data_IF_938406595763
#
_entry.id   IF_938406595763
#
_cell.length_a   1.000
_cell.length_b   1.000
_cell.length_c   1.000
_cell.angle_alpha   90.00
_cell.angle_beta   90.00
_cell.angle_gamma   90.00
#
_symmetry.space_group_name_H-M   'P 1'
#
loop_
_entity.id
_entity.type
_entity.pdbx_description
1 polymer ?
#
# COMPACT_ATOMS: atom_id res chain seq x y z
N UNK A 1 -16.27 -55.52 -4.78
CA UNK A 1 -17.65 -54.36 -5.42
C UNK A 1 -17.89 -53.00 -4.51
N UNK A 2 -17.23 -52.33 -4.48
CA UNK A 2 -16.98 -51.12 -3.88
C UNK A 2 -18.32 -50.04 -4.63
N UNK A 3 -19.30 -49.68 -4.50
CA UNK A 3 -20.16 -48.67 -4.83
C UNK A 3 -20.05 -47.57 -5.50
N UNK A 4 -20.07 -46.82 -6.72
CA UNK A 4 -19.57 -46.48 -7.46
C UNK A 4 -20.74 -44.49 -6.57
N UNK A 5 -20.08 -44.05 -5.98
CA UNK A 5 -20.29 -42.36 -5.57
C UNK A 5 -20.49 -41.60 -6.70
N UNK A 6 -21.29 -40.92 -7.82
CA UNK A 6 -21.10 -40.21 -8.76
C UNK A 6 -20.87 -38.60 -8.13
N UNK A 7 -19.56 -38.40 -8.42
CA UNK A 7 -19.41 -36.80 -8.43
C UNK A 7 -20.39 -36.04 -8.73
N UNK A 8 -21.07 -35.26 -8.26
CA UNK A 8 -22.09 -33.78 -8.50
C UNK A 8 -20.55 -32.95 -9.44
N UNK A 9 -21.47 -32.26 -10.39
CA UNK A 9 -20.66 -31.12 -11.17
C UNK A 9 -20.56 -30.06 -10.01
N UNK A 10 -19.77 -29.47 -9.93
CA UNK A 10 -19.79 -27.97 -9.24
C UNK A 10 -19.86 -27.19 -9.98
N UNK A 11 -21.35 -26.29 -9.49
CA UNK A 11 -22.13 -25.32 -10.21
C UNK A 11 -21.27 -24.47 -10.79
N UNK A 12 -21.16 -23.90 -11.79
CA UNK A 12 -19.80 -22.72 -11.86
C UNK A 12 -20.69 -21.44 -11.38
N UNK A 13 -19.46 -20.80 -10.54
CA UNK A 13 -19.68 -19.83 -9.82
C UNK A 13 -20.17 -18.57 -10.88
N UNK A 14 -21.39 -18.01 -11.03
CA UNK A 14 -21.17 -16.62 -12.27
C UNK A 14 -20.60 -15.54 -11.58
N UNK A 15 -19.55 -15.66 -12.43
CA UNK A 15 -18.59 -14.23 -12.61
C UNK A 15 -19.72 -13.35 -12.32
N UNK A 16 -19.03 -12.15 -10.94
CA UNK A 16 -20.04 -11.27 -10.98
C UNK A 16 -20.01 -10.30 -12.38
N UNK A 17 -21.06 -9.81 -12.98
CA UNK A 17 -21.28 -8.92 -13.47
C UNK A 17 -20.60 -7.70 -13.32
N UNK A 18 -19.76 -6.93 -14.77
CA UNK A 18 -19.18 -5.90 -13.60
C UNK A 18 -19.87 -4.99 -13.25
N UNK A 19 -19.92 -4.13 -12.36
CA UNK A 19 -20.98 -3.44 -12.01
C UNK A 19 -20.92 -1.98 -12.69
N UNK A 20 -21.62 -1.59 -13.04
CA UNK A 20 -22.00 -0.79 -14.17
C UNK A 20 -21.58 0.94 -13.27
N UNK A 21 -20.47 1.33 -13.04
CA UNK A 21 -19.71 2.48 -12.47
C UNK A 21 -20.68 3.84 -12.47
N UNK A 22 -21.12 4.13 -11.23
CA UNK A 22 -21.93 5.55 -11.10
C UNK A 22 -21.21 6.76 -11.87
N UNK A 23 -21.53 7.59 -12.70
CA UNK A 23 -20.61 8.30 -13.52
C UNK A 23 -20.95 9.90 -12.84
N UNK A 24 -21.74 9.63 -11.69
CA UNK A 24 -22.28 10.91 -10.65
C UNK A 24 -20.76 11.19 -9.39
N UNK A 25 -20.36 10.20 -9.25
CA UNK A 25 -19.33 10.00 -8.31
C UNK A 25 -18.03 10.49 -8.81
N UNK A 26 -17.19 11.08 -8.10
CA UNK A 26 -15.71 10.90 -7.94
C UNK A 26 -14.94 9.90 -8.47
N UNK A 27 -14.19 9.61 -9.79
CA UNK A 27 -13.50 8.55 -9.87
C UNK A 27 -12.06 8.82 -9.59
N UNK A 28 -11.41 7.84 -9.01
CA UNK A 28 -9.60 7.47 -8.86
C UNK A 28 -9.58 6.61 -9.41
N UNK A 29 -9.15 6.61 -10.52
CA UNK A 29 -8.92 6.13 -11.53
C UNK A 29 -6.94 5.10 -11.00
N UNK A 30 -6.77 4.42 -10.37
CA UNK A 30 -5.43 3.60 -10.30
C UNK A 30 -4.63 3.04 -11.16
N UNK A 31 -3.79 3.84 -11.84
CA UNK A 31 -3.10 3.21 -13.16
C UNK A 31 -1.73 2.63 -12.83
N UNK A 32 -1.40 2.36 -11.96
CA UNK A 32 0.18 1.55 -11.79
C UNK A 32 -0.38 0.50 -10.80
N UNK A 33 0.23 -0.90 -10.42
CA UNK A 33 -0.18 -1.79 -9.07
C UNK A 33 0.43 -1.02 -8.02
N UNK A 34 0.78 -2.14 -7.24
CA UNK A 34 0.96 -1.54 -5.52
C UNK A 34 1.56 -3.09 -4.86
N UNK A 35 3.42 -2.99 -5.11
CA UNK A 35 4.00 -3.51 -5.23
C UNK A 35 3.92 -5.02 -6.04
N UNK A 36 3.36 -4.87 -7.51
CA UNK A 36 3.35 -6.09 -8.98
C UNK A 36 1.75 -6.59 -7.95
N UNK A 37 1.16 -5.97 -7.00
CA UNK A 37 -0.37 -6.22 -5.91
C UNK A 37 -1.48 -5.66 -7.01
N UNK A 38 -2.52 -5.75 -7.03
CA UNK A 38 -4.03 -5.35 -6.69
C UNK A 38 -4.27 -4.08 -5.49
N UNK A 39 -4.00 -2.97 -5.70
CA UNK A 39 -4.50 -2.19 -4.65
C UNK A 39 -5.78 -2.21 -4.17
N UNK A 40 -7.08 -2.39 -4.30
CA UNK A 40 -8.50 -2.93 -3.77
C UNK A 40 -8.08 -4.13 -2.91
N UNK A 41 -7.37 -5.43 -4.11
CA UNK A 41 -7.33 -6.35 -2.98
C UNK A 41 -6.45 -6.41 -1.75
N UNK A 42 -5.85 -5.00 -1.37
CA UNK A 42 -5.00 -4.80 -0.45
C UNK A 42 -5.48 -3.92 0.78
N UNK A 43 -6.78 -3.61 0.26
CA UNK A 43 -7.54 -2.82 1.18
C UNK A 43 -7.22 -1.33 1.08
N UNK A 44 -6.68 -0.78 0.01
CA UNK A 44 -6.97 0.64 -0.48
C UNK A 44 -8.16 1.15 -0.96
N UNK A 45 -8.52 2.08 -0.91
CA UNK A 45 -9.71 2.67 -1.40
C UNK A 45 -11.02 2.29 -0.80
N UNK A 46 -10.89 1.84 0.93
CA UNK A 46 -11.72 1.61 1.56
C UNK A 46 -12.63 2.51 2.32
N UNK A 47 -12.15 3.44 2.51
CA UNK A 47 -12.69 4.67 2.51
C UNK A 47 -13.05 5.07 1.96
N UNK A 48 -12.66 5.46 0.61
CA UNK A 48 -13.57 5.91 -0.61
C UNK A 48 -14.95 5.40 -0.88
N UNK A 49 -14.99 3.84 -0.56
CA UNK A 49 -16.41 3.49 -0.11
C UNK A 49 -17.38 3.96 0.67
N UNK A 50 -17.07 4.62 1.82
CA UNK A 50 -17.51 5.36 2.89
C UNK A 50 -17.96 6.47 2.27
N UNK A 51 -17.05 7.69 1.38
CA UNK A 51 -17.15 8.83 1.27
C UNK A 51 -18.12 9.32 -0.24
N UNK A 52 -18.49 8.24 -0.46
CA UNK A 52 -18.94 8.15 -1.97
C UNK A 52 -18.15 8.67 -3.36
N UNK A 53 -16.99 7.80 -3.09
CA UNK A 53 -16.54 8.04 -4.86
C UNK A 53 -16.18 6.50 -4.95
N UNK A 54 -15.83 6.67 -6.33
CA UNK A 54 -15.73 5.46 -6.80
C UNK A 54 -14.04 4.89 -7.50
N UNK A 55 -13.56 4.19 -6.74
CA UNK A 55 -12.10 3.63 -6.91
C UNK A 55 -12.13 2.70 -7.98
N UNK A 56 -11.15 1.96 -9.12
CA UNK A 56 -11.14 1.73 -9.78
C UNK A 56 -9.16 1.57 -10.25
N UNK A 57 -8.87 0.30 -10.95
CA UNK A 57 -7.99 0.04 -12.23
C UNK A 57 -8.32 -0.36 -13.54
N UNK A 58 -9.52 -0.28 -14.05
CA UNK A 58 -9.93 -0.63 -15.09
C UNK A 58 -9.97 1.42 -16.01
N UNK A 59 -8.61 1.06 -16.56
CA UNK A 59 -8.57 2.44 -17.73
C UNK A 59 -9.06 2.83 -18.50
N UNK A 60 -10.48 2.34 -19.14
CA UNK A 60 -11.61 2.67 -19.89
C UNK A 60 -11.63 3.95 -19.05
N UNK A 61 -11.93 4.05 -17.87
CA UNK A 61 -12.58 5.20 -17.37
C UNK A 61 -11.19 6.70 -17.35
N UNK A 62 -10.33 6.47 -17.84
CA UNK A 62 -8.97 7.43 -17.55
C UNK A 62 -9.95 9.06 -18.23
N UNK A 63 -10.76 9.02 -19.27
CA UNK A 63 -11.17 10.08 -19.70
C UNK A 63 -12.42 10.87 -18.41
N UNK A 64 -13.11 9.49 -17.73
CA UNK A 64 -13.88 10.19 -16.91
C UNK A 64 -13.31 10.44 -15.43
N UNK A 65 -12.09 9.84 -15.15
CA UNK A 65 -11.45 9.98 -13.81
C UNK A 65 -10.96 11.67 -13.31
N UNK A 66 -11.56 11.75 -12.10
CA UNK A 66 -11.30 13.04 -11.55
C UNK A 66 -10.42 13.18 -11.09
N UNK A 67 -9.21 11.96 -10.80
CA UNK A 67 -8.05 11.56 -10.47
C UNK A 67 -7.29 10.49 -10.78
N UNK A 68 -6.08 10.12 -10.87
CA UNK A 68 -5.02 9.51 -11.41
C UNK A 68 -4.31 8.77 -10.63
N UNK A 69 -4.15 7.87 -10.15
CA UNK A 69 -3.08 7.97 -8.84
C UNK A 69 -2.35 6.49 -9.50
N UNK A 70 -0.54 6.97 -9.21
CA UNK A 70 0.32 6.48 -9.37
C UNK A 70 1.09 5.54 -8.06
N UNK A 71 1.63 4.31 -8.18
CA UNK A 71 2.35 4.25 -6.72
C UNK A 71 3.89 4.53 -7.48
N UNK A 72 4.63 5.51 -6.77
CA UNK A 72 6.03 5.93 -7.39
C UNK A 72 6.93 4.45 -8.05
N UNK A 73 6.53 3.52 -6.61
CA UNK A 73 7.85 2.46 -7.31
C UNK A 73 7.66 1.12 -8.24
N UNK A 74 6.46 1.37 -8.53
CA UNK A 74 5.68 0.88 -10.25
C UNK A 74 5.27 1.39 -11.22
N UNK A 75 6.00 3.15 -11.02
CA UNK A 75 5.64 3.65 -12.09
C UNK A 75 6.88 3.72 -13.31
N UNK A 76 6.14 3.49 -14.65
CA UNK A 76 6.54 3.38 -16.21
C UNK A 76 7.23 4.04 -16.80
N UNK A 77 7.96 4.84 -17.57
CA UNK A 77 7.66 6.13 -18.37
C UNK A 77 7.66 5.00 -19.95
N UNK A 78 7.22 4.05 -20.12
CA UNK A 78 6.49 3.56 -20.85
C UNK A 78 4.95 2.71 -20.54
N UNK A 79 4.35 3.41 -19.48
CA UNK A 79 3.35 2.97 -19.32
C UNK A 79 2.61 3.95 -18.31
N UNK A 80 2.25 5.31 -19.09
CA UNK A 80 1.74 6.63 -18.59
C UNK A 80 0.51 6.83 -19.33
N UNK A 81 -0.38 7.62 -18.91
CA UNK A 81 -1.86 7.95 -19.70
C UNK A 81 -1.20 8.65 -20.75
N UNK A 82 -2.20 8.50 -21.71
CA UNK A 82 -1.21 9.33 -22.79
C UNK A 82 -1.47 10.65 -22.91
N UNK A 83 -2.58 11.01 -22.50
CA UNK A 83 -2.78 12.62 -22.09
C UNK A 83 -3.34 13.00 -20.32
N UNK A 84 -3.17 14.12 -20.18
CA UNK A 84 -3.79 14.39 -18.93
C UNK A 84 -4.47 15.52 -18.88
N UNK A 85 -5.62 15.03 -18.73
CA UNK A 85 -6.67 16.42 -18.66
C UNK A 85 -6.83 17.42 -17.72
N UNK A 86 -6.89 18.29 -18.20
CA UNK A 86 -7.19 19.80 -17.48
C UNK A 86 -7.73 20.13 -16.01
N UNK A 87 -8.76 19.50 -15.90
CA UNK A 87 -9.35 19.28 -14.26
C UNK A 87 -9.06 17.35 -13.81
N UNK A 88 -8.25 16.98 -14.41
CA UNK A 88 -7.51 16.02 -13.73
C UNK A 88 -6.42 15.62 -13.04
N UNK A 89 -6.53 15.40 -11.89
CA UNK A 89 -5.59 15.56 -10.76
C UNK A 89 -4.53 14.03 -10.81
N UNK A 90 -2.98 14.40 -11.25
CA UNK A 90 -2.47 13.39 -11.12
C UNK A 90 -1.83 13.63 -9.83
N UNK A 91 -1.70 11.82 -8.83
CA UNK A 91 -1.36 11.86 -7.45
C UNK A 91 -0.14 10.91 -7.74
N UNK A 92 0.78 11.23 -6.68
CA UNK A 92 1.83 10.24 -6.83
C UNK A 92 2.01 10.12 -5.18
N UNK A 93 1.68 8.26 -5.01
CA UNK A 93 1.39 7.74 -3.61
C UNK A 93 3.00 6.99 -3.62
N UNK A 94 3.68 7.09 -2.49
CA UNK A 94 4.37 6.20 -2.15
C UNK A 94 4.14 6.50 -0.16
N UNK A 95 5.00 5.26 0.26
CA UNK A 95 5.53 5.01 1.51
C UNK A 95 6.86 4.45 1.99
N UNK A 96 7.57 4.73 0.59
CA UNK A 96 9.01 4.19 0.77
C UNK A 96 10.15 5.22 0.78
N UNK A 97 11.25 4.67 2.00
CA UNK A 97 12.29 5.97 1.62
C UNK A 97 12.52 6.18 0.48
N UNK A 98 14.04 7.00 0.09
CA UNK A 98 14.03 7.72 -0.76
C UNK A 98 15.15 6.62 -1.25
N UNK A 99 15.74 5.75 -0.31
CA UNK A 99 16.29 4.69 -0.60
C UNK A 99 16.32 3.36 -1.37
N UNK A 100 14.99 3.71 -1.27
CA UNK A 100 14.12 2.00 -2.11
C UNK A 100 13.06 3.04 -3.22
N UNK A 101 13.24 3.51 -3.47
CA UNK A 101 13.03 4.55 -4.63
C UNK A 101 13.67 5.10 -5.85
N UNK A 102 15.16 4.74 -5.90
CA UNK A 102 16.28 5.09 -6.90
C UNK A 102 16.10 5.04 -7.88
N UNK A 103 15.64 3.53 -8.64
CA UNK A 103 15.51 2.75 -9.67
C UNK A 103 14.08 3.86 -10.56
N UNK A 104 13.43 4.11 -10.03
CA UNK A 104 12.26 4.90 -10.66
C UNK A 104 12.86 6.53 -10.88
N UNK A 105 13.63 6.76 -10.82
CA UNK A 105 14.23 8.36 -10.70
C UNK A 105 14.19 8.44 -12.22
N UNK A 106 14.82 8.18 -12.98
CA UNK A 106 14.68 8.82 -14.54
C UNK A 106 13.57 8.59 -15.23
N UNK A 107 12.33 7.71 -14.22
CA UNK A 107 11.19 8.10 -14.76
C UNK A 107 10.44 9.49 -14.49
N UNK A 108 11.02 9.80 -12.99
CA UNK A 108 10.27 11.15 -12.61
C UNK A 108 10.94 11.88 -12.80
N UNK A 109 11.89 12.39 -13.51
CA UNK A 109 12.60 13.48 -13.88
C UNK A 109 11.94 13.68 -15.43
N UNK A 110 11.03 12.71 -16.04
CA UNK A 110 9.94 13.60 -17.14
C UNK A 110 8.42 13.27 -16.36
N UNK A 111 8.02 12.80 -15.24
CA UNK A 111 6.81 13.02 -15.17
C UNK A 111 6.72 13.64 -13.87
N UNK A 112 7.62 14.03 -13.42
CA UNK A 112 7.20 15.44 -12.08
C UNK A 112 6.68 16.25 -12.07
N UNK A 113 6.71 16.95 -13.35
CA UNK A 113 5.97 18.09 -13.85
C UNK A 113 4.51 17.75 -14.03
N UNK A 114 4.11 16.36 -14.40
CA UNK A 114 2.58 16.26 -14.40
C UNK A 114 1.55 15.67 -13.42
N UNK A 115 3.01 15.74 -12.22
CA UNK A 115 2.34 15.39 -10.62
C UNK A 115 1.87 16.94 -10.07
N UNK A 116 0.67 16.66 -9.96
CA UNK A 116 -0.04 18.02 -9.17
C UNK A 116 -0.22 17.48 -7.87
N UNK A 117 -0.80 16.33 -6.89
CA UNK A 117 -0.59 15.97 -5.60
C UNK A 117 0.20 14.99 -5.33
N UNK A 118 1.10 14.78 -4.43
CA UNK A 118 1.84 14.15 -3.65
C UNK A 118 0.88 13.38 -2.09
N UNK A 119 1.00 11.76 -2.11
CA UNK A 119 0.61 11.38 -0.95
C UNK A 119 1.11 10.19 -0.68
N UNK A 120 1.92 11.04 0.69
CA UNK A 120 2.71 9.82 1.15
C UNK A 120 3.02 10.27 3.02
N UNK A 121 3.90 9.57 3.41
CA UNK A 121 4.02 9.90 5.17
C UNK A 121 4.67 11.37 5.88
N UNK A 122 5.52 11.82 4.62
CA UNK A 122 5.91 13.07 4.90
C UNK A 122 4.70 14.09 4.94
N UNK A 123 4.63 15.00 6.53
CA UNK A 123 4.15 16.18 6.63
C UNK A 123 4.04 17.28 5.94
N UNK A 124 4.67 17.62 4.76
CA UNK A 124 4.69 18.26 3.24
C UNK A 124 3.93 17.87 2.30
N UNK A 125 3.20 17.00 2.39
CA UNK A 125 2.50 16.05 1.47
C UNK A 125 1.20 16.86 1.38
N UNK A 126 0.88 16.90 0.10
CA UNK A 126 -0.24 17.54 -0.57
C UNK A 126 -1.78 16.45 0.42
N UNK A 127 -1.90 15.64 0.39
CA UNK A 127 -2.32 14.30 1.11
C UNK A 127 -1.56 13.29 1.92
N UNK A 128 -1.68 13.75 3.66
CA UNK A 128 -0.61 13.04 4.33
C UNK A 128 -1.32 11.57 4.61
N UNK A 129 -0.66 10.61 4.27
CA UNK A 129 -0.67 8.96 4.50
C UNK A 129 -0.04 8.70 5.44
N UNK A 130 -0.23 8.45 6.35
CA UNK A 130 1.17 7.85 7.13
C UNK A 130 0.95 6.26 7.64
N UNK A 131 1.77 5.45 8.05
CA UNK A 131 1.76 4.57 8.43
C UNK A 131 0.83 3.57 9.04
N UNK A 132 0.64 4.82 9.93
CA UNK A 132 -0.11 4.14 11.08
C UNK A 132 -0.56 6.03 11.97
N UNK A 133 -1.80 6.33 12.69
CA UNK A 133 -1.90 7.11 13.79
C UNK A 133 -1.73 6.95 14.79
N UNK A 134 -1.37 7.76 15.98
CA UNK A 134 -1.81 6.98 17.69
C UNK A 134 -2.97 8.10 17.64
N UNK A 135 -3.88 7.02 18.12
CA UNK A 135 -5.50 7.59 18.02
C UNK A 135 -5.22 7.73 19.88
N UNK A 136 -6.21 8.30 20.33
CA UNK A 136 -6.38 8.34 21.98
C UNK A 136 -7.48 6.97 22.01
N UNK A 137 -6.55 6.17 22.75
CA UNK A 137 -7.51 5.08 23.35
C UNK A 137 -8.98 5.60 24.21
N UNK A 138 -10.38 4.86 23.71
CA UNK A 138 -11.18 4.80 24.53
C UNK A 138 -11.24 3.55 25.63
N UNK A 139 -10.39 2.49 25.62
CA UNK A 139 -9.88 1.54 26.77
C UNK A 139 -8.97 3.16 27.96
N UNK A 140 -10.08 3.07 29.06
CA UNK A 140 -9.05 4.25 29.94
C UNK A 140 -8.31 2.59 31.29
N UNK A 141 -9.20 1.28 31.27
CA UNK A 141 -8.35 0.35 31.93
C UNK A 141 -7.43 -0.18 31.49
N UNK A 142 -6.23 0.27 31.65
CA UNK A 142 -4.92 -0.44 31.23
C UNK A 142 -4.75 -1.72 32.28
N UNK A 143 -5.11 -2.72 31.87
CA UNK A 143 -3.93 -3.43 32.97
C UNK A 143 -2.49 -3.48 32.89
N UNK A 144 -1.98 -3.15 34.32
CA UNK A 144 -0.40 -2.98 34.06
C UNK A 144 -0.50 -4.29 33.91
N UNK A 145 0.78 -4.73 32.70
CA UNK A 145 1.29 -5.51 32.65
C UNK A 145 2.87 -5.79 33.72
N UNK A 146 2.11 -7.41 34.50
CA UNK A 146 3.41 -7.22 35.11
C UNK A 146 4.55 -7.70 34.70
N UNK A 147 6.12 -6.46 34.47
CA UNK A 147 7.14 -6.55 33.87
C UNK A 147 7.71 -7.47 34.67
N UNK A 148 7.82 -7.78 36.51
CA UNK A 148 9.12 -8.83 36.77
C UNK A 148 8.83 -9.65 36.79
N UNK A 149 8.22 -10.53 35.84
CA UNK A 149 8.34 -12.06 35.13
C UNK A 149 9.10 -11.85 33.88
N UNK A 150 9.13 -10.90 33.80
CA UNK A 150 9.25 -10.82 31.92
C UNK A 150 11.31 -10.69 31.80
N UNK A 151 11.59 -12.08 30.99
CA UNK A 151 13.24 -12.11 31.51
C UNK A 151 13.84 -11.18 30.21
N UNK A 152 12.75 -11.06 28.83
CA UNK A 152 13.61 -10.88 27.52
C UNK A 152 13.05 -9.56 27.35
N UNK A 153 14.49 -8.91 26.91
CA UNK A 153 14.62 -7.43 26.82
C UNK A 153 14.14 -6.59 25.83
N UNK A 154 14.42 -7.28 24.86
CA UNK A 154 14.16 -6.71 23.18
C UNK A 154 13.74 -7.64 22.80
N UNK A 155 12.88 -7.52 21.27
CA UNK A 155 12.46 -8.24 20.14
C UNK A 155 12.48 -7.13 19.21
N UNK A 156 13.08 -7.33 17.90
CA UNK A 156 13.47 -7.45 16.75
C UNK A 156 12.61 -7.75 15.67
N UNK A 157 11.34 -7.39 15.11
CA UNK A 157 10.88 -8.00 14.12
C UNK A 157 11.59 -7.51 12.77
N UNK A 158 12.03 -8.16 11.92
CA UNK A 158 13.09 -8.18 10.45
C UNK A 158 12.99 -9.11 9.33
N UNK A 159 12.63 -8.63 8.57
CA UNK A 159 12.83 -9.29 7.24
C UNK A 159 13.67 -8.42 5.74
N UNK A 160 14.08 -7.85 6.31
CA UNK A 160 15.05 -6.87 5.35
C UNK A 160 16.25 -6.38 5.92
N UNK A 161 17.51 -7.35 5.51
CA UNK A 161 18.59 -7.85 6.24
C UNK A 161 19.66 -6.64 5.56
N UNK A 162 19.60 -6.46 4.32
CA UNK A 162 20.79 -5.41 3.56
C UNK A 162 20.20 -3.79 3.78
N UNK A 163 20.44 -3.23 4.55
CA UNK A 163 19.71 -1.79 4.79
C UNK A 163 20.65 -0.40 4.61
N UNK A 164 20.67 0.45 4.06
CA UNK A 164 21.16 1.74 3.66
C UNK A 164 21.63 2.40 5.22
N UNK A 165 21.09 2.51 6.32
CA UNK A 165 20.56 2.77 7.45
C UNK A 165 21.52 1.39 8.74
N UNK A 166 22.32 0.09 7.87
CA UNK A 166 23.24 -0.28 8.56
C UNK A 166 22.39 -1.04 10.11
N UNK A 167 20.59 -0.84 10.08
CA UNK A 167 20.21 -2.03 11.20
C UNK A 167 20.44 -3.04 11.94
N UNK A 168 21.00 -3.35 10.62
CA UNK A 168 21.42 -4.83 11.08
C UNK A 168 22.71 -5.08 11.92
N UNK A 169 23.99 -4.05 11.93
CA UNK A 169 25.16 -4.08 12.19
C UNK A 169 24.79 -3.28 13.73
N UNK A 170 23.93 -2.64 13.85
CA UNK A 170 23.41 -1.94 15.01
C UNK A 170 22.95 -3.02 15.54
N UNK A 171 22.32 -3.91 15.54
CA UNK A 171 21.44 -5.03 16.46
C UNK A 171 22.37 -5.93 16.45
N UNK A 172 23.40 -6.23 15.75
CA UNK A 172 24.56 -7.37 15.93
C UNK A 172 25.64 -6.82 17.10
N UNK A 173 25.65 -5.52 17.04
CA UNK A 173 26.67 -4.88 18.26
C UNK A 173 25.94 -5.30 19.06
N UNK A 174 24.71 -4.40 19.37
CA UNK A 174 23.56 -4.62 20.75
C UNK A 174 23.44 -6.15 20.96
N UNK A 175 23.16 -7.03 20.33
CA UNK A 175 23.18 -8.50 21.18
C UNK A 175 24.36 -9.02 21.85
N UNK A 176 25.50 -8.32 21.56
CA UNK A 176 26.77 -8.57 22.31
C UNK A 176 26.49 -8.33 23.90
N UNK A 177 25.86 -7.42 24.17
CA UNK A 177 25.77 -6.91 25.52
C UNK A 177 24.54 -7.00 26.45
N UNK A 178 23.22 -7.30 25.45
CA UNK A 178 21.58 -7.73 25.63
C UNK A 178 21.26 -8.60 25.00
N UNK A 179 20.20 -9.32 25.44
CA UNK A 179 19.79 -10.67 24.83
C UNK A 179 18.59 -10.06 23.96
N UNK A 180 18.37 -9.82 22.41
CA UNK A 180 17.62 -9.75 21.43
C UNK A 180 17.32 -10.42 20.53
N UNK A 181 15.82 -10.56 21.18
CA UNK A 181 15.12 -12.07 19.99
C UNK A 181 14.89 -11.49 18.34
N UNK A 182 15.28 -12.29 17.90
CA UNK A 182 15.28 -12.10 16.29
C UNK A 182 13.98 -12.82 15.59
N UNK A 183 13.29 -11.98 15.17
CA UNK A 183 12.05 -12.73 14.24
C UNK A 183 11.57 -12.19 12.89
N UNK A 184 12.07 -13.08 12.22
CA UNK A 184 11.60 -13.11 10.32
C UNK A 184 13.22 -13.54 9.85
N UNK A 185 13.24 -12.56 8.50
CA UNK A 185 14.54 -13.19 7.97
C UNK A 185 15.73 -13.24 7.51
N UNK A 186 16.00 -12.20 8.78
CA UNK A 186 17.19 -11.78 9.05
C UNK A 186 17.49 -13.11 10.95
#
# INVERSE_FOLDING_TARGET
>A
MLTNESVKPVSQASHPKPRTLNLTEPIILIWTTYFSGDWIKKGFAVDCLKNKCVATSDRVYLQYASSVLFHWRDISATDLPLMKRYNQKWVLYNMESPANTYWVRSTMENVQKEIDWTMTYRLDSDVYAPYGQVIESKVTNFSVIPLKNKKRQVAWFVSNCYTAGKREDYVKQLSKYIQVDIYGNC
#
